data_IF_172822644330
#
_entry.id   IF_172822644330
#
_cell.length_a   1.000
_cell.length_b   1.000
_cell.length_c   1.000
_cell.angle_alpha   90.00
_cell.angle_beta   90.00
_cell.angle_gamma   90.00
#
_symmetry.space_group_name_H-M   'P 1'
#
loop_
_entity.id
_entity.type
_entity.pdbx_description
1 polymer ?
#
# COMPACT_ATOMS: atom_id res chain seq x y z
N UNK A 1 -12.24 16.93 -31.26
CA UNK A 1 -12.14 16.30 -29.95
C UNK A 1 -11.06 15.39 -29.65
N UNK A 2 -9.59 16.00 -29.04
CA UNK A 2 -8.94 14.78 -28.90
C UNK A 2 -8.98 13.81 -27.77
N UNK A 3 -9.31 12.24 -28.46
CA UNK A 3 -9.02 10.98 -27.64
C UNK A 3 -7.79 10.90 -26.60
N UNK A 4 -7.64 11.36 -25.19
CA UNK A 4 -6.94 10.42 -24.33
C UNK A 4 -6.85 9.31 -24.31
N UNK A 5 -5.95 8.71 -25.04
CA UNK A 5 -5.87 7.41 -24.74
C UNK A 5 -5.30 7.43 -22.81
N UNK A 6 -5.81 6.66 -22.02
CA UNK A 6 -5.33 6.89 -20.79
C UNK A 6 -4.60 5.57 -20.90
N UNK A 7 -3.29 5.58 -20.84
CA UNK A 7 -2.55 3.96 -20.79
C UNK A 7 -3.22 3.91 -19.85
N UNK A 8 -3.11 2.17 -19.76
CA UNK A 8 -3.29 1.18 -18.70
C UNK A 8 -2.45 1.44 -17.23
N UNK A 9 -2.45 2.34 -16.59
CA UNK A 9 -2.16 2.09 -15.36
C UNK A 9 -1.45 1.18 -14.22
N UNK A 10 -0.39 0.44 -14.71
CA UNK A 10 -0.25 -1.28 -13.96
C UNK A 10 -0.10 -0.81 -12.68
N UNK A 11 -0.97 -0.91 -12.21
CA UNK A 11 -1.03 -0.95 -10.38
C UNK A 11 -0.42 -2.19 -10.01
N UNK A 12 0.32 -2.20 -8.67
CA UNK A 12 0.72 -3.39 -8.17
C UNK A 12 -0.37 -3.09 -6.87
N UNK A 13 -1.09 -4.54 -6.56
CA UNK A 13 -1.83 -4.46 -5.32
C UNK A 13 -0.37 -4.59 -3.84
N UNK A 14 -0.78 -3.83 -3.05
CA UNK A 14 -0.14 -3.92 -1.29
C UNK A 14 -1.42 -4.68 -0.92
N UNK A 15 -0.59 -5.83 -0.23
CA UNK A 15 -1.56 -6.54 0.46
C UNK A 15 -1.93 -7.10 1.67
N UNK A 16 -2.74 -6.84 2.64
CA UNK A 16 -3.05 -7.05 4.05
C UNK A 16 -1.90 -8.01 4.47
N UNK A 17 -0.86 -8.11 5.57
CA UNK A 17 0.03 -8.89 6.23
C UNK A 17 -0.61 -9.65 6.87
N UNK A 18 -2.00 -9.89 7.45
CA UNK A 18 -2.75 -10.48 8.32
C UNK A 18 -3.61 -11.91 7.32
N UNK A 19 -4.18 -11.16 6.28
CA UNK A 19 -5.27 -11.89 5.71
C UNK A 19 -4.96 -11.95 3.97
N UNK A 20 -3.70 -11.55 3.37
CA UNK A 20 -3.46 -11.49 1.79
C UNK A 20 -4.31 -10.43 1.06
N UNK A 21 -5.34 -9.85 2.10
CA UNK A 21 -6.75 -9.19 1.34
C UNK A 21 -5.80 -8.03 0.60
N UNK A 22 -6.39 -7.37 -0.26
CA UNK A 22 -5.74 -5.84 -0.80
C UNK A 22 -5.77 -4.95 -0.07
N UNK A 23 -5.34 -3.89 0.14
CA UNK A 23 -5.46 -2.44 1.15
C UNK A 23 -5.67 -1.34 0.09
N UNK A 24 -4.63 -1.49 -0.45
CA UNK A 24 -4.44 0.12 -1.75
C UNK A 24 -4.05 -0.67 -3.21
N UNK A 25 -3.93 0.13 -4.10
CA UNK A 25 -3.18 0.05 -5.25
C UNK A 25 -2.20 0.60 -5.30
N UNK A 26 -0.88 0.30 -5.57
CA UNK A 26 0.54 1.49 -5.96
C UNK A 26 0.77 0.97 -7.27
N UNK A 27 1.82 2.48 -7.88
CA UNK A 27 2.17 2.93 -8.74
C UNK A 27 3.38 1.18 -9.07
N UNK A 28 3.71 1.16 -10.10
CA UNK A 28 4.91 -0.50 -10.56
C UNK A 28 5.57 -0.09 -9.82
N UNK A 29 6.34 0.84 -9.81
CA UNK A 29 8.04 1.82 -9.38
C UNK A 29 7.77 2.18 -8.02
N UNK A 30 6.81 2.45 -7.70
CA UNK A 30 6.43 2.39 -5.57
C UNK A 30 6.88 1.35 -5.08
N UNK A 31 7.69 1.35 -3.98
CA UNK A 31 7.78 0.60 -2.97
C UNK A 31 7.41 1.12 -1.64
N UNK A 32 6.99 0.00 -0.82
CA UNK A 32 6.08 0.48 0.07
C UNK A 32 6.10 -0.92 0.97
N UNK A 33 6.29 -0.84 2.29
CA UNK A 33 6.52 -1.45 3.12
C UNK A 33 4.80 -1.60 3.67
N UNK A 34 4.37 -2.82 4.35
CA UNK A 34 3.14 -2.89 4.90
C UNK A 34 3.83 -3.90 6.18
N UNK A 35 3.21 -3.14 8.02
CA UNK A 35 3.16 -3.64 8.83
C UNK A 35 1.61 -4.02 9.62
N UNK A 36 1.46 -5.00 10.63
CA UNK A 36 0.36 -4.51 11.66
C UNK A 36 0.76 -3.23 12.60
N UNK A 37 -0.34 -2.98 12.52
CA UNK A 37 -0.40 -1.90 13.69
C UNK A 37 0.36 -1.84 14.72
N UNK A 38 -0.26 -3.44 15.44
CA UNK A 38 -0.62 -3.32 16.62
C UNK A 38 1.19 -3.72 17.11
N UNK A 39 2.24 -4.74 15.99
CA UNK A 39 3.20 -5.03 16.42
C UNK A 39 4.69 -4.07 15.71
N UNK A 40 4.18 -3.02 15.09
CA UNK A 40 5.43 -1.87 14.49
C UNK A 40 6.21 -1.56 15.86
N UNK A 41 6.54 -1.82 16.79
CA UNK A 41 7.52 -1.30 17.60
C UNK A 41 7.74 -0.03 17.11
N UNK A 42 9.04 0.45 16.90
CA UNK A 42 9.51 1.95 16.62
C UNK A 42 9.40 2.17 15.25
N UNK A 43 8.49 1.19 14.47
CA UNK A 43 8.75 1.36 13.29
C UNK A 43 7.70 2.05 12.91
N UNK A 44 7.17 3.40 12.49
CA UNK A 44 6.11 4.32 12.55
C UNK A 44 5.53 4.34 11.07
N UNK A 45 4.58 4.64 10.54
CA UNK A 45 4.00 4.07 8.95
C UNK A 45 3.98 5.58 8.99
N UNK A 46 3.83 6.08 7.17
CA UNK A 46 3.21 7.31 7.03
C UNK A 46 1.44 7.45 6.95
N UNK A 47 0.66 6.02 6.47
CA UNK A 47 -0.36 5.96 6.41
C UNK A 47 -1.00 4.97 7.59
N UNK A 48 -1.59 5.14 8.11
CA UNK A 48 -2.79 3.82 9.02
C UNK A 48 -3.82 3.67 8.25
N UNK A 49 -4.58 2.51 8.23
CA UNK A 49 -5.81 2.24 7.43
C UNK A 49 -6.53 0.63 7.58
N UNK A 50 -7.38 0.65 7.82
CA UNK A 50 -8.37 -0.82 8.50
C UNK A 50 -8.24 -1.26 7.14
N UNK A 51 -8.07 -3.12 7.09
CA UNK A 51 -8.17 -3.31 6.09
C UNK A 51 -9.73 -3.92 5.91
N UNK A 52 -10.45 -3.81 5.09
CA UNK A 52 -12.03 -4.05 4.91
C UNK A 52 -12.09 -5.46 4.79
N UNK A 53 -11.23 -6.11 4.73
CA UNK A 53 -11.77 -7.43 5.11
C UNK A 53 -11.73 -8.20 6.03
N UNK A 54 -10.41 -8.32 6.41
CA UNK A 54 -10.47 -8.83 8.17
C UNK A 54 -10.48 -7.86 9.41
N UNK A 55 -10.51 -6.52 9.19
CA UNK A 55 -10.22 -5.50 10.22
C UNK A 55 -9.22 -4.78 10.42
N UNK A 56 -8.14 -5.48 10.54
CA UNK A 56 -6.82 -5.36 11.18
C UNK A 56 -6.31 -3.77 10.85
N UNK A 57 -5.75 -3.63 11.94
CA UNK A 57 -5.27 -2.12 11.74
C UNK A 57 -3.43 -2.34 10.94
N UNK A 58 -3.30 -1.53 10.06
CA UNK A 58 -2.55 -1.47 8.93
C UNK A 58 -1.65 -0.80 8.80
N UNK A 59 -0.70 -0.51 9.49
CA UNK A 59 0.53 0.90 8.66
C UNK A 59 0.91 0.59 7.08
N UNK A 60 1.20 1.68 6.53
CA UNK A 60 1.88 2.07 5.13
C UNK A 60 2.93 2.59 5.42
N UNK A 61 4.00 2.17 4.85
CA UNK A 61 5.40 3.08 4.74
C UNK A 61 5.83 3.13 3.01
N UNK A 62 5.84 4.32 2.61
CA UNK A 62 6.87 4.32 1.31
C UNK A 62 8.02 4.18 1.39
N UNK A 63 9.02 3.67 1.02
CA UNK A 63 10.00 3.58 0.77
C UNK A 63 10.99 4.38 -0.53
N UNK A 64 11.23 5.70 0.01
CA UNK A 64 11.92 6.54 -0.64
C UNK A 64 13.33 6.30 -1.03
N UNK A 65 13.05 5.82 -2.36
CA UNK A 65 14.13 5.47 -3.37
C UNK A 65 15.24 6.63 -2.98
N UNK A 66 15.92 7.14 -2.43
CA UNK A 66 17.49 8.03 -2.43
C UNK A 66 18.36 7.08 -2.58
N UNK A 67 18.42 7.09 -4.33
CA UNK A 67 19.47 7.08 -4.43
C UNK A 67 20.12 8.46 -5.06
#
# INVERSE_FOLDING_TARGET
>A
MKKTVVAKLIHKRVQCPHCGSRIIDAAKNTHSEVRLAATAGPWQADYYTKCWHCKAEVGLKKLNSYT
#
